data_IF_038930018666
#
_entry.id   IF_038930018666
#
_cell.length_a   1.000
_cell.length_b   1.000
_cell.length_c   1.000
_cell.angle_alpha   90.00
_cell.angle_beta   90.00
_cell.angle_gamma   90.00
#
_symmetry.space_group_name_H-M   'P 1'
#
loop_
_entity.id
_entity.type
_entity.pdbx_description
1 polymer ?
#
# COMPACT_ATOMS: atom_id res chain seq x y z
N UNK A 1 12.17 2.14 -21.27
CA UNK A 1 10.85 2.35 -20.80
C UNK A 1 10.67 2.56 -19.11
N UNK A 2 10.70 3.37 -18.89
CA UNK A 2 10.66 4.03 -17.55
C UNK A 2 8.59 3.73 -17.78
N UNK A 3 8.30 2.80 -17.03
CA UNK A 3 7.62 2.63 -16.45
C UNK A 3 7.15 3.92 -15.34
N UNK A 4 6.07 4.75 -15.87
CA UNK A 4 5.73 5.65 -15.11
C UNK A 4 4.85 5.27 -13.86
N UNK A 5 5.52 4.64 -12.50
CA UNK A 5 5.21 4.51 -11.37
C UNK A 5 4.20 5.53 -11.00
N UNK A 6 2.87 5.39 -10.98
CA UNK A 6 1.81 5.94 -10.28
C UNK A 6 2.50 6.67 -9.07
N UNK A 7 2.30 7.90 -9.02
CA UNK A 7 3.38 8.66 -7.81
C UNK A 7 2.04 8.78 -6.73
N UNK A 8 2.32 7.62 -5.95
CA UNK A 8 1.42 7.57 -4.73
C UNK A 8 2.31 7.98 -3.66
N UNK A 9 1.50 8.92 -3.02
CA UNK A 9 2.42 9.29 -1.56
C UNK A 9 2.52 9.02 -0.64
N UNK A 10 3.60 8.48 -0.25
CA UNK A 10 4.04 7.56 0.52
C UNK A 10 3.57 8.02 2.37
N UNK A 11 3.78 9.02 2.42
CA UNK A 11 3.15 9.85 3.78
C UNK A 11 1.94 10.00 3.82
N UNK A 12 0.97 9.60 3.15
CA UNK A 12 -0.93 8.90 3.52
C UNK A 12 -0.65 7.62 3.37
N UNK A 13 -1.52 7.56 4.26
CA UNK A 13 -2.61 6.45 4.36
C UNK A 13 -3.83 6.07 3.66
N UNK A 14 -3.77 5.46 2.20
CA UNK A 14 -5.19 5.14 2.15
C UNK A 14 -5.88 3.93 2.44
N UNK A 15 -7.34 4.69 2.03
CA UNK A 15 -8.09 3.55 2.54
C UNK A 15 -8.75 2.19 1.53
N UNK A 16 -8.62 1.47 2.04
CA UNK A 16 -9.12 0.02 1.08
C UNK A 16 -9.96 -0.01 0.27
N UNK A 17 -10.87 0.41 1.15
CA UNK A 17 -12.61 0.61 0.84
C UNK A 17 -12.55 1.85 -0.47
N UNK A 18 -11.87 2.77 -0.55
CA UNK A 18 -11.92 4.07 -1.59
C UNK A 18 -11.11 3.45 -2.43
N UNK A 19 -9.75 3.05 -2.37
CA UNK A 19 -8.73 2.53 -3.24
C UNK A 19 -7.95 1.06 -3.03
N UNK A 20 -8.76 0.29 -3.11
CA UNK A 20 -8.59 -1.32 -3.36
C UNK A 20 -7.39 -1.94 -4.16
N UNK A 21 -6.74 -2.44 -4.36
CA UNK A 21 -5.76 -2.67 -4.79
C UNK A 21 -5.60 -3.40 -6.31
N UNK A 22 -4.89 -3.10 -7.26
CA UNK A 22 -4.91 -3.03 -8.54
C UNK A 22 -4.90 -4.33 -8.55
N UNK A 23 -4.09 -5.12 -8.17
CA UNK A 23 -3.94 -6.47 -7.98
C UNK A 23 -3.27 -7.14 -6.96
N UNK A 24 -4.61 -7.99 -6.58
CA UNK A 24 -4.58 -8.43 -4.81
C UNK A 24 -3.51 -8.86 -4.72
N UNK A 25 -2.92 -8.45 -3.41
CA UNK A 25 -1.82 -9.05 -2.30
C UNK A 25 -0.27 -8.34 -3.45
N UNK A 26 -0.55 -7.63 -4.09
CA UNK A 26 0.72 -6.91 -4.55
C UNK A 26 0.57 -5.09 -4.11
N UNK A 27 1.38 -4.24 -4.10
CA UNK A 27 1.54 -3.51 -4.01
C UNK A 27 1.23 -2.46 -5.10
N UNK A 28 0.38 -1.08 -4.73
CA UNK A 28 0.60 -0.55 -6.16
C UNK A 28 1.32 0.57 -6.55
N UNK A 29 2.31 0.48 -5.83
CA UNK A 29 3.04 1.47 -5.95
C UNK A 29 4.54 0.75 -6.89
N UNK A 30 4.89 -0.54 -6.17
CA UNK A 30 6.09 -0.69 -6.76
C UNK A 30 5.89 -2.26 -6.87
N UNK A 31 4.69 -2.82 -7.09
CA UNK A 31 4.44 -4.49 -7.51
C UNK A 31 5.20 -5.42 -6.12
N UNK A 32 5.30 -5.26 -4.83
CA UNK A 32 6.03 -5.78 -3.58
C UNK A 32 5.04 -7.19 -3.33
N UNK A 33 5.05 -8.19 -3.20
CA UNK A 33 4.25 -8.88 -2.25
C UNK A 33 4.28 -8.91 -1.08
N UNK A 34 5.64 -7.93 -0.38
CA UNK A 34 5.74 -8.19 0.86
C UNK A 34 5.10 -7.10 1.63
N UNK A 35 4.31 -7.60 2.47
CA UNK A 35 3.89 -6.31 3.73
C UNK A 35 4.25 -6.51 5.23
N UNK A 36 4.15 -5.23 6.16
CA UNK A 36 4.09 -5.37 7.19
C UNK A 36 2.65 -5.21 7.67
N UNK A 37 2.41 -5.97 8.26
CA UNK A 37 1.15 -5.42 9.34
C UNK A 37 1.21 -5.26 10.59
N UNK A 38 0.36 -3.87 10.68
CA UNK A 38 0.33 -3.43 12.46
C UNK A 38 -0.86 -3.12 12.48
N UNK A 39 -1.14 -3.29 13.78
CA UNK A 39 -3.16 -2.76 14.46
C UNK A 39 -2.44 -1.89 15.04
N UNK A 40 -3.39 -0.48 14.49
CA UNK A 40 -3.16 0.64 15.88
C UNK A 40 -5.12 0.97 15.73
N UNK A 41 -5.29 0.94 17.17
CA UNK A 41 -6.12 1.91 17.63
C UNK A 41 -7.82 0.89 16.79
N UNK A 42 -7.89 -0.27 16.66
CA UNK A 42 -8.60 -1.31 16.16
C UNK A 42 -8.70 -1.17 14.63
N UNK A 43 -7.24 -0.25 13.63
CA UNK A 43 -7.27 -0.18 12.90
C UNK A 43 -6.20 -0.86 12.14
N UNK A 44 -6.22 -2.25 11.12
CA UNK A 44 -5.13 -2.67 10.41
C UNK A 44 -4.70 -1.90 9.48
N UNK A 45 -3.45 -1.73 9.41
CA UNK A 45 -2.64 -1.09 8.60
C UNK A 45 -1.87 -1.79 7.94
N UNK A 46 -1.63 -1.69 6.82
CA UNK A 46 -0.58 -2.51 5.56
C UNK A 46 0.25 -1.68 4.99
N UNK A 47 1.35 -1.65 5.60
CA UNK A 47 2.91 -1.14 5.10
C UNK A 47 3.70 -2.26 3.73
N UNK A 48 3.83 -1.36 2.79
CA UNK A 48 4.44 -1.90 1.79
C UNK A 48 6.36 -2.83 2.57
N UNK A 49 6.74 -3.32 2.18
CA UNK A 49 8.46 -3.36 3.01
C UNK A 49 9.21 -3.25 1.99
N UNK A 50 9.26 -3.09 0.99
CA UNK A 50 10.14 -1.95 -0.15
C UNK A 50 9.84 -0.57 -0.40
N UNK A 51 8.86 -0.25 -0.56
CA UNK A 51 8.74 1.19 -0.58
C UNK A 51 7.92 2.12 0.41
N UNK A 52 7.47 1.30 1.56
CA UNK A 52 6.68 2.22 2.68
C UNK A 52 5.56 2.56 2.54
N UNK A 53 4.59 1.78 1.37
CA UNK A 53 2.87 2.51 0.87
C UNK A 53 2.36 2.10 1.87
N UNK A 54 1.31 2.81 2.59
CA UNK A 54 0.61 2.17 3.75
C UNK A 54 -0.66 2.27 3.00
N UNK A 55 -1.61 1.42 3.54
CA UNK A 55 -2.86 1.37 3.39
C UNK A 55 -3.79 0.65 4.41
N UNK A 56 -4.55 1.01 4.71
CA UNK A 56 -5.74 0.89 5.98
C UNK A 56 -6.66 -0.07 5.47
N UNK A 57 -6.90 -1.41 5.71
CA UNK A 57 -7.71 -2.39 6.20
C UNK A 57 -8.68 -2.60 7.07
#
# INVERSE_FOLDING_TARGET
MDQEKPEYDLDKIYDYNEYPDKVSGRCDNCGNALFNSSVKNFVFIRECRECGMKKQI
#
